data_IF_205565498607
#
_entry.id   IF_205565498607
#
_cell.length_a   1.000
_cell.length_b   1.000
_cell.length_c   1.000
_cell.angle_alpha   90.00
_cell.angle_beta   90.00
_cell.angle_gamma   90.00
#
_symmetry.space_group_name_H-M   'P 1'
#
loop_
_entity.id
_entity.type
_entity.pdbx_description
1 polymer ?
#
# COMPACT_ATOMS: atom_id res chain seq x y z
N UNK A 1 -18.73 -5.09 -18.19
CA UNK A 1 -18.06 -5.00 -16.37
C UNK A 1 -16.96 -6.05 -16.92
N UNK A 2 -15.52 -5.73 -16.80
CA UNK A 2 -14.56 -6.74 -16.38
C UNK A 2 -14.47 -6.66 -15.13
N UNK A 3 -14.79 -8.39 -14.47
CA UNK A 3 -14.72 -8.54 -13.50
C UNK A 3 -13.26 -8.34 -12.77
N UNK A 4 -12.71 -7.69 -11.94
CA UNK A 4 -11.56 -7.57 -12.10
C UNK A 4 -11.19 -8.62 -10.47
N UNK A 5 -10.39 -9.63 -10.63
CA UNK A 5 -9.97 -10.89 -9.51
C UNK A 5 -9.49 -10.30 -8.37
N UNK A 6 -8.76 -9.42 -8.16
CA UNK A 6 -7.88 -9.23 -7.19
C UNK A 6 -7.97 -8.38 -6.17
N UNK A 7 -9.42 -7.55 -6.25
CA UNK A 7 -9.86 -6.54 -5.33
C UNK A 7 -9.72 -7.09 -4.14
N UNK A 8 -9.49 -6.09 -3.20
CA UNK A 8 -9.13 -5.81 -1.88
C UNK A 8 -7.56 -7.61 -1.58
N UNK A 9 -6.86 -7.60 -2.39
CA UNK A 9 -5.74 -8.37 -2.21
C UNK A 9 -4.75 -7.78 -2.40
N UNK A 10 -3.48 -8.00 -0.85
CA UNK A 10 -2.21 -7.49 -0.74
C UNK A 10 -1.29 -7.58 -2.15
N UNK A 11 -0.61 -6.36 -2.28
CA UNK A 11 0.49 -6.55 -3.17
C UNK A 11 1.34 -7.37 -3.27
N UNK A 12 1.64 -8.42 -3.69
CA UNK A 12 3.09 -8.78 -3.91
C UNK A 12 4.23 -8.30 -4.26
N UNK A 13 5.57 -8.35 -3.87
CA UNK A 13 6.55 -7.96 -4.32
C UNK A 13 6.96 -7.86 -5.83
N UNK A 14 6.08 -9.12 -6.61
CA UNK A 14 5.97 -9.36 -8.52
C UNK A 14 5.34 -8.79 -8.83
N UNK A 15 4.09 -8.56 -8.30
CA UNK A 15 3.01 -7.18 -8.77
C UNK A 15 3.74 -6.20 -8.85
N UNK A 16 4.21 -5.38 -7.67
CA UNK A 16 4.97 -4.62 -7.47
C UNK A 16 6.30 -4.11 -8.80
N UNK A 17 7.12 -4.96 -9.12
CA UNK A 17 7.90 -4.88 -9.95
C UNK A 17 7.67 -4.99 -11.43
N UNK A 18 5.92 -5.76 -11.32
CA UNK A 18 5.25 -5.47 -12.41
C UNK A 18 4.45 -4.53 -13.02
N UNK A 19 4.27 -3.31 -12.00
CA UNK A 19 3.53 -2.12 -12.02
C UNK A 19 4.91 -1.76 -12.57
N UNK A 20 5.88 -1.19 -12.04
CA UNK A 20 6.91 -0.18 -11.90
C UNK A 20 7.63 -0.86 -13.68
N UNK A 21 8.04 -1.76 -13.48
CA UNK A 21 8.23 -2.27 -15.16
C UNK A 21 7.06 -1.57 -16.22
N UNK A 22 5.93 -1.37 -16.19
CA UNK A 22 4.99 -1.17 -16.96
C UNK A 22 4.36 0.12 -17.14
N UNK A 23 4.46 0.20 -16.43
CA UNK A 23 4.19 2.61 -15.99
C UNK A 23 5.61 2.53 -16.20
N UNK A 24 6.53 2.97 -15.85
CA UNK A 24 7.89 3.42 -16.29
C UNK A 24 8.78 3.00 -17.18
N UNK A 25 8.99 1.55 -17.68
CA UNK A 25 9.39 1.31 -18.82
C UNK A 25 9.08 1.05 -20.09
N UNK A 26 7.74 0.78 -20.11
CA UNK A 26 6.95 0.18 -21.38
C UNK A 26 5.81 1.54 -21.38
N UNK A 27 5.95 2.46 -20.47
CA UNK A 27 4.93 3.93 -20.38
C UNK A 27 3.41 3.20 -20.89
N UNK A 28 2.48 1.99 -20.61
CA UNK A 28 1.59 1.89 -20.24
C UNK A 28 0.85 2.33 -19.92
N UNK A 29 -0.68 2.33 -20.56
CA UNK A 29 -2.02 3.48 -19.79
C UNK A 29 -2.28 2.76 -18.50
N UNK A 30 -2.93 3.50 -17.62
CA UNK A 30 -3.69 2.72 -16.24
C UNK A 30 -4.97 1.80 -16.82
N UNK A 31 -5.36 1.80 -17.86
CA UNK A 31 -6.46 0.58 -18.29
C UNK A 31 -5.69 -0.34 -18.36
N UNK A 32 -4.59 -0.37 -19.17
CA UNK A 32 -3.95 -1.37 -19.83
C UNK A 32 -2.84 -2.24 -18.95
N UNK A 33 -2.57 -1.56 -17.70
CA UNK A 33 -2.12 -1.84 -16.31
C UNK A 33 -3.27 -2.67 -15.28
N UNK A 34 -4.21 -1.86 -15.08
CA UNK A 34 -5.50 -2.70 -14.32
C UNK A 34 -5.84 -3.73 -15.22
N UNK A 35 -6.33 -4.13 -16.38
CA UNK A 35 -6.25 -4.98 -17.56
C UNK A 35 -5.25 -6.30 -16.63
N UNK A 36 -4.15 -5.95 -16.90
CA UNK A 36 -3.26 -7.29 -16.94
C UNK A 36 -3.16 -7.62 -15.38
N UNK A 37 -3.28 -6.87 -14.24
CA UNK A 37 -2.95 -6.81 -12.87
C UNK A 37 -3.77 -7.23 -12.22
N UNK A 38 -5.11 -7.35 -13.16
CA UNK A 38 -6.53 -7.55 -12.41
C UNK A 38 -7.12 -7.10 -11.88
N UNK A 39 -6.70 -6.00 -11.54
CA UNK A 39 -7.08 -4.79 -10.20
C UNK A 39 -7.68 -3.45 -10.95
N UNK A 40 -8.87 -2.72 -10.03
CA UNK A 40 -9.19 -1.74 -10.46
C UNK A 40 -8.34 -0.76 -11.21
N UNK A 41 -8.74 0.39 -12.27
CA UNK A 41 -7.87 1.66 -12.31
C UNK A 41 -7.69 2.60 -11.00
N UNK A 42 -8.57 2.37 -10.26
CA UNK A 42 -8.76 3.07 -8.93
C UNK A 42 -7.26 2.44 -7.88
N UNK A 43 -6.96 1.22 -7.70
CA UNK A 43 -6.24 0.29 -7.07
C UNK A 43 -4.98 0.62 -7.79
N UNK A 44 -4.95 0.62 -9.22
CA UNK A 44 -3.79 1.21 -9.73
C UNK A 44 -3.03 2.31 -9.59
N UNK A 45 -3.97 3.71 -9.49
CA UNK A 45 -3.84 4.83 -9.32
C UNK A 45 -3.16 4.92 -8.25
N UNK A 46 -4.02 4.52 -6.86
CA UNK A 46 -3.32 4.62 -5.50
C UNK A 46 -2.20 4.11 -5.41
N UNK A 47 -1.46 2.93 -5.90
CA UNK A 47 -0.51 2.42 -5.68
C UNK A 47 0.41 3.00 -6.26
N UNK A 48 0.63 3.81 -7.27
CA UNK A 48 1.54 4.38 -8.17
C UNK A 48 1.92 6.05 -7.59
N UNK A 49 0.66 6.27 -6.68
CA UNK A 49 1.06 7.57 -6.09
C UNK A 49 1.81 6.85 -4.32
N UNK A 50 1.23 5.88 -3.85
CA UNK A 50 2.23 5.38 -2.88
C UNK A 50 3.37 4.71 -3.03
N UNK A 51 3.71 4.36 -4.12
CA UNK A 51 5.29 4.34 -4.33
C UNK A 51 5.59 5.43 -5.13
N UNK A 52 5.60 6.79 -5.58
CA UNK A 52 5.99 7.39 -6.11
C UNK A 52 5.96 7.86 -7.25
N UNK A 53 5.51 6.98 -7.83
CA UNK A 53 5.73 6.79 -9.48
C UNK A 53 4.81 8.25 -10.13
N UNK A 54 3.99 8.97 -9.15
CA UNK A 54 3.39 9.80 -9.57
C UNK A 54 2.87 10.90 -8.25
N UNK A 55 3.28 12.07 -8.88
CA UNK A 55 2.76 12.68 -7.91
C UNK A 55 1.41 13.36 -7.19
N UNK A 56 0.59 13.22 -8.46
CA UNK A 56 -0.97 13.11 -8.36
C UNK A 56 -1.57 12.57 -9.40
N UNK A 57 -3.08 12.10 -9.39
CA UNK A 57 -4.02 11.46 -9.88
C UNK A 57 -3.83 11.84 -11.57
N UNK A 58 -4.39 13.19 -11.12
CA UNK A 58 -3.71 13.96 -12.84
C UNK A 58 -2.54 13.76 -13.70
N UNK A 59 -1.68 13.22 -13.19
CA UNK A 59 -0.29 13.02 -13.90
C UNK A 59 -0.75 11.81 -14.69
N UNK A 60 -1.55 10.55 -14.26
CA UNK A 60 -1.08 9.32 -14.67
C UNK A 60 -2.01 9.12 -15.85
N UNK A 61 -0.94 8.53 -16.78
CA UNK A 61 -1.21 8.19 -18.10
C UNK A 61 -2.66 7.40 -18.81
N UNK A 62 -3.26 8.25 -19.18
CA UNK A 62 -4.55 7.40 -19.56
C UNK A 62 -6.01 7.84 -18.65
N UNK A 63 -5.46 8.75 -17.94
CA UNK A 63 -6.54 9.18 -16.78
C UNK A 63 -7.75 9.70 -17.53
N UNK A 64 -7.98 10.62 -17.98
CA UNK A 64 -8.70 10.99 -18.96
C UNK A 64 -9.52 10.62 -19.66
N UNK A 65 -9.20 9.73 -19.95
CA UNK A 65 -9.80 8.40 -21.27
C UNK A 65 -10.23 7.59 -20.07
N UNK A 66 -10.31 7.11 -19.13
CA UNK A 66 -10.54 6.50 -17.85
C UNK A 66 -11.83 7.51 -17.50
N UNK A 67 -11.87 8.11 -17.23
CA UNK A 67 -12.79 9.56 -16.82
C UNK A 67 -13.98 9.49 -17.69
N UNK A 68 -13.18 9.27 -18.49
CA UNK A 68 -14.90 9.86 -19.76
C UNK A 68 -15.58 8.63 -20.58
N UNK A 69 -15.12 7.65 -19.81
CA UNK A 69 -15.60 6.27 -20.23
C UNK A 69 -17.09 6.17 -19.31
N UNK A 70 -16.26 6.32 -18.20
CA UNK A 70 -17.42 6.47 -16.56
C UNK A 70 -18.37 7.04 -16.81
N UNK A 71 -18.41 8.47 -17.84
CA UNK A 71 -19.84 9.22 -17.99
C UNK A 71 -20.76 8.50 -18.71
N UNK A 72 -20.71 7.67 -19.69
CA UNK A 72 -21.48 7.20 -20.41
C UNK A 72 -22.32 5.62 -19.80
N UNK A 73 -21.89 5.44 -18.44
CA UNK A 73 -22.71 4.23 -18.22
C UNK A 73 -23.82 4.57 -16.79
N UNK A 74 -24.33 6.04 -17.00
CA UNK A 74 -24.96 6.17 -16.28
C UNK A 74 -26.07 7.13 -16.81
N UNK A 75 -26.82 7.21 -18.09
CA UNK A 75 -28.09 7.41 -18.72
C UNK A 75 -28.45 6.44 -19.74
N UNK A 76 -29.09 5.58 -18.60
CA UNK A 76 -30.63 4.82 -19.25
C UNK A 76 -31.12 4.03 -18.30
N UNK A 77 -31.76 4.99 -17.36
CA UNK A 77 -33.05 4.93 -16.82
C UNK A 77 -33.95 6.08 -17.12
N UNK A 78 -35.01 6.30 -18.25
CA UNK A 78 -36.13 7.13 -18.31
C UNK A 78 -36.91 6.85 -17.18
N UNK A 79 -37.30 7.68 -16.24
CA UNK A 79 -38.70 7.74 -15.29
C UNK A 79 -39.10 9.25 -15.55
N UNK A 80 -40.12 9.21 -16.34
CA UNK A 80 -41.27 10.44 -16.57
C UNK A 80 -41.65 9.75 -15.22
N UNK A 81 -41.52 11.08 -14.29
CA UNK A 81 -42.70 11.95 -13.33
C UNK A 81 -42.39 12.39 -12.68
N UNK A 82 -43.23 14.04 -12.69
CA UNK A 82 -42.96 14.90 -11.60
C UNK A 82 -43.51 14.61 -9.89
N UNK A 83 -42.70 14.77 -9.03
CA UNK A 83 -43.62 15.77 -7.84
C UNK A 83 -42.57 15.94 -6.91
N UNK A 84 -42.58 16.70 -5.85
CA UNK A 84 -42.41 17.72 -4.92
C UNK A 84 -41.97 17.52 -3.57
N UNK A 85 -40.59 18.36 -3.14
CA UNK A 85 -39.63 18.24 -1.77
C UNK A 85 -41.18 17.32 -0.54
N UNK A 86 -39.75 16.38 0.00
CA UNK A 86 -39.86 16.49 1.80
C UNK A 86 -39.15 16.15 2.08
N UNK A 87 -38.38 17.53 2.89
CA UNK A 87 -36.86 16.93 3.96
C UNK A 87 -37.68 16.33 5.09
N UNK A 88 -36.68 15.38 5.20
CA UNK A 88 -36.72 14.44 6.39
C UNK A 88 -35.21 14.36 7.33
N UNK A 89 -35.02 14.89 8.55
CA UNK A 89 -34.17 14.99 8.98
C UNK A 89 -34.01 13.85 9.55
N UNK A 90 -33.31 12.47 9.48
CA UNK A 90 -32.53 12.11 10.52
C UNK A 90 -31.69 10.73 10.57
N UNK A 91 -30.28 11.30 10.83
CA UNK A 91 -29.38 9.71 11.55
C UNK A 91 -28.71 8.88 11.12
N UNK A 92 -27.20 9.05 10.55
CA UNK A 92 -26.16 8.27 10.84
C UNK A 92 -25.50 7.78 9.14
N UNK A 93 -24.79 7.63 8.54
CA UNK A 93 -23.23 7.28 8.68
C UNK A 93 -22.33 8.02 8.52
N UNK A 94 -22.11 8.71 9.26
CA UNK A 94 -20.86 10.30 8.92
C UNK A 94 -19.26 8.97 8.84
N UNK A 95 -18.87 8.39 7.20
CA UNK A 95 -17.88 7.39 7.18
C UNK A 95 -16.83 8.71 6.68
N UNK A 96 -16.45 9.83 7.44
CA UNK A 96 -15.49 10.44 7.82
C UNK A 96 -14.44 10.16 8.43
N UNK A 97 -14.45 9.48 9.80
CA UNK A 97 -13.66 9.09 11.04
C UNK A 97 -12.36 8.19 10.41
N UNK A 98 -12.79 7.20 9.75
CA UNK A 98 -11.62 6.09 9.25
C UNK A 98 -10.16 6.12 8.64
N UNK A 99 -10.03 7.29 7.90
CA UNK A 99 -8.65 7.63 7.70
C UNK A 99 -7.68 8.18 9.04
N UNK A 100 -8.33 8.62 10.25
CA UNK A 100 -7.58 8.66 11.39
C UNK A 100 -6.49 7.67 12.00
N UNK A 101 -8.05 6.61 12.08
CA UNK A 101 -7.03 5.39 12.77
C UNK A 101 -6.40 4.42 12.16
N UNK A 102 -6.88 4.78 10.32
CA UNK A 102 -5.51 3.88 9.55
C UNK A 102 -4.56 4.51 9.75
N UNK A 103 -4.25 6.31 10.00
CA UNK A 103 -2.89 6.75 9.83
C UNK A 103 -2.63 6.48 11.48
N UNK A 104 -2.93 6.44 12.67
CA UNK A 104 -2.16 6.25 13.90
C UNK A 104 -1.89 4.49 14.28
N UNK A 105 -2.48 3.86 13.02
CA UNK A 105 -2.28 2.31 12.99
C UNK A 105 -0.96 2.01 11.85
N UNK A 106 -0.72 3.11 11.36
CA UNK A 106 0.27 3.09 10.48
C UNK A 106 1.34 3.65 10.90
N UNK A 107 1.78 4.76 11.86
CA UNK A 107 2.73 5.13 12.62
C UNK A 107 3.13 4.35 13.78
N UNK A 108 2.27 3.47 14.29
CA UNK A 108 2.38 2.63 15.56
C UNK A 108 2.91 1.35 14.77
N UNK A 109 2.71 0.92 13.75
CA UNK A 109 3.49 -0.04 13.11
C UNK A 109 4.45 0.38 13.03
N UNK A 110 4.92 1.48 12.13
CA UNK A 110 6.14 2.20 12.17
C UNK A 110 7.25 2.04 13.00
N UNK A 111 6.52 2.67 13.89
CA UNK A 111 7.15 2.33 15.65
C UNK A 111 7.78 1.47 16.18
N UNK A 112 6.72 0.00 15.76
CA UNK A 112 7.26 -0.99 16.12
C UNK A 112 8.21 -2.04 15.33
N UNK A 113 8.27 -1.62 14.39
CA UNK A 113 9.69 -1.77 13.22
C UNK A 113 10.41 -1.74 13.17
N UNK A 114 10.89 -0.53 13.58
CA UNK A 114 11.78 0.19 14.11
C UNK A 114 12.05 0.19 15.34
N UNK A 115 11.60 -0.35 16.71
CA UNK A 115 11.66 -0.59 17.48
C UNK A 115 12.53 -2.27 17.63
N UNK A 116 11.31 -3.05 16.83
CA UNK A 116 11.74 -4.36 17.29
C UNK A 116 13.57 -4.51 16.56
N UNK A 117 13.78 -3.23 15.35
CA UNK A 117 15.07 -3.52 14.49
C UNK A 117 16.15 -3.07 15.71
N UNK A 118 15.84 -1.76 16.22
CA UNK A 118 17.28 -1.70 17.37
C UNK A 118 17.32 -2.82 18.63
N UNK A 119 16.28 -3.59 19.03
CA UNK A 119 15.57 -5.03 19.60
C UNK A 119 16.83 -5.82 18.86
N UNK A 120 16.63 -6.32 17.53
CA UNK A 120 17.61 -6.96 16.60
C UNK A 120 19.07 -6.69 17.01
N UNK A 121 19.45 -5.71 16.66
CA UNK A 121 20.94 -4.93 16.58
C UNK A 121 21.39 -5.32 18.06
N UNK A 122 20.79 -4.81 19.35
CA UNK A 122 21.02 -4.83 20.45
C UNK A 122 21.10 -6.52 20.91
N UNK A 123 20.47 -7.25 20.44
CA UNK A 123 20.45 -9.04 21.19
C UNK A 123 21.72 -9.75 20.13
N UNK A 124 22.45 -9.30 19.11
CA UNK A 124 23.17 -9.38 18.06
C UNK A 124 24.99 -9.02 18.57
N UNK A 125 24.66 -7.36 19.42
CA UNK A 125 25.57 -7.00 19.98
C UNK A 125 25.90 -7.78 21.46
N UNK A 126 24.59 -8.25 22.59
CA UNK A 126 24.83 -8.81 23.80
C UNK A 126 25.70 -10.61 22.82
N UNK A 127 24.99 -11.45 22.19
CA UNK A 127 25.42 -12.60 21.87
C UNK A 127 26.80 -12.21 21.59
N UNK A 128 27.61 -11.34 20.65
CA UNK A 128 28.91 -11.11 19.99
C UNK A 128 30.04 -11.04 21.29
N UNK A 129 29.37 -10.39 22.21
CA UNK A 129 30.13 -9.87 23.39
C UNK A 129 30.35 -11.23 24.40
N UNK A 130 29.17 -12.17 24.32
CA UNK A 130 29.19 -13.22 24.61
C UNK A 130 30.18 -14.22 24.57
N UNK A 131 29.97 -14.46 23.02
CA UNK A 131 30.84 -15.27 22.48
C UNK A 131 32.38 -14.52 22.54
N UNK A 132 32.83 -13.52 22.47
CA UNK A 132 34.42 -13.07 22.87
C UNK A 132 34.67 -13.45 24.26
N UNK A 133 33.76 -13.06 24.82
CA UNK A 133 33.90 -13.62 26.49
C UNK A 133 34.39 -14.79 27.22
N UNK A 134 33.72 -15.82 26.12
CA UNK A 134 34.09 -17.63 26.17
C UNK A 134 35.41 -17.77 25.31
N UNK A 135 35.65 -16.91 24.47
CA UNK A 135 36.90 -17.33 23.75
C UNK A 135 37.81 -16.41 24.61
N UNK A 136 37.87 -15.62 25.33
CA UNK A 136 39.16 -14.77 25.80
C UNK A 136 39.55 -15.90 27.48
N UNK A 137 38.79 -16.16 28.25
CA UNK A 137 39.15 -16.92 28.96
C UNK A 137 39.64 -18.34 28.57
N UNK A 138 39.61 -19.19 27.74
CA UNK A 138 40.03 -20.18 27.84
C UNK A 138 41.51 -19.67 26.70
N UNK A 139 41.82 -18.55 26.53
CA UNK A 139 43.71 -18.00 25.99
C UNK A 139 44.25 -18.09 27.40
N UNK A 140 43.38 -17.61 28.94
CA UNK A 140 44.38 -17.13 30.10
C UNK A 140 44.33 -18.52 30.87
N UNK A 141 44.30 -19.74 30.82
CA UNK A 141 44.17 -20.67 31.18
C UNK A 141 45.72 -21.78 30.37
N UNK A 142 46.21 -20.97 29.67
CA UNK A 142 47.11 -21.76 28.92
C UNK A 142 48.54 -21.09 29.52
N UNK A 143 48.43 -19.80 30.12
CA UNK A 143 49.77 -19.40 30.82
C UNK A 143 50.33 -19.48 32.80
N UNK A 144 50.33 -21.18 32.69
CA UNK A 144 50.83 -21.38 34.01
C UNK A 144 52.13 -22.45 33.73
N UNK A 145 53.38 -22.10 33.02
CA UNK A 145 54.76 -22.51 32.98
C UNK A 145 54.61 -22.90 34.28
N UNK A 146 54.96 -24.55 34.77
CA UNK A 146 56.86 -24.67 35.48
C UNK A 146 56.93 -25.96 34.24
#
# INVERSE_FOLDING_TARGET
MQAYKRTGNKWSVNELLQLEREYELLELNIQDIAVKHQRTVQAILYKLEAEGFIESWNEARGLNEWRSEKKYEEDDEDDEDDEEQQLTENNNDDVSGGLSEIDNLTERVWSLETSVGEIRTMVKQMFDKMVETKTNTKKRTKLRTY
#
